data_IF_161909439213
#
_entry.id   IF_161909439213
#
_cell.length_a   1.000
_cell.length_b   1.000
_cell.length_c   1.000
_cell.angle_alpha   90.00
_cell.angle_beta   90.00
_cell.angle_gamma   90.00
#
_symmetry.space_group_name_H-M   'P 1'
#
loop_
_entity.id
_entity.type
_entity.pdbx_description
1 polymer ?
#
# COMPACT_ATOMS: atom_id res chain seq x y z
N UNK A 1 10.68 26.24 20.18
CA UNK A 1 10.98 24.53 19.71
C UNK A 1 10.02 24.50 18.67
N UNK A 2 9.61 25.41 17.91
CA UNK A 2 8.94 25.41 16.39
C UNK A 2 9.43 25.15 15.37
N UNK A 3 10.52 25.63 15.17
CA UNK A 3 11.98 25.24 14.24
C UNK A 3 12.10 23.67 14.21
N UNK A 4 12.31 23.53 15.05
CA UNK A 4 12.70 21.86 15.72
C UNK A 4 11.77 20.97 15.44
N UNK A 5 10.50 21.53 15.69
CA UNK A 5 9.40 20.44 15.32
C UNK A 5 9.17 20.36 13.70
N UNK A 6 9.46 21.55 13.42
CA UNK A 6 9.30 22.06 11.61
C UNK A 6 10.34 21.01 10.80
N UNK A 7 11.83 21.15 11.51
CA UNK A 7 12.77 20.08 10.88
C UNK A 7 12.21 18.62 11.11
N UNK A 8 11.72 17.91 12.16
CA UNK A 8 11.45 16.60 12.24
C UNK A 8 10.39 16.25 11.22
N UNK A 9 9.64 17.38 11.25
CA UNK A 9 7.90 17.08 10.35
C UNK A 9 8.60 16.88 8.90
N UNK A 10 8.97 17.38 8.31
CA UNK A 10 9.96 17.67 6.95
C UNK A 10 10.64 16.62 6.92
N UNK A 11 11.74 16.40 7.68
CA UNK A 11 12.45 15.11 7.94
C UNK A 11 11.79 14.13 7.86
N UNK A 12 10.48 13.57 8.24
CA UNK A 12 9.55 12.84 8.56
C UNK A 12 8.43 13.06 7.31
N UNK A 13 8.03 13.41 6.70
CA UNK A 13 6.97 13.35 5.59
C UNK A 13 8.24 13.15 3.81
N UNK A 14 9.21 13.74 3.92
CA UNK A 14 10.23 13.51 2.71
C UNK A 14 10.95 11.93 3.01
N UNK A 15 10.94 11.27 4.13
CA UNK A 15 11.20 9.39 4.15
C UNK A 15 9.79 8.78 3.68
N UNK A 16 8.99 9.59 4.46
CA UNK A 16 7.40 9.27 3.95
C UNK A 16 7.32 8.93 2.65
N UNK A 17 7.76 10.36 1.93
CA UNK A 17 7.67 10.60 0.71
C UNK A 17 8.21 9.42 -0.15
N UNK A 18 9.84 8.90 0.39
CA UNK A 18 10.48 8.74 -0.57
C UNK A 18 9.88 6.68 -0.57
N UNK A 19 9.60 6.28 0.73
CA UNK A 19 8.89 4.79 0.78
C UNK A 19 7.92 5.03 -0.27
N UNK A 20 6.56 5.72 -0.15
CA UNK A 20 5.87 5.89 -0.97
C UNK A 20 5.90 5.80 -1.92
N UNK A 21 7.27 6.66 -3.29
CA UNK A 21 7.61 6.49 -4.17
C UNK A 21 8.12 5.10 -4.97
N UNK A 22 8.76 4.61 -3.94
CA UNK A 22 9.67 3.45 -4.16
C UNK A 22 8.84 2.52 -4.03
N UNK A 23 7.58 2.28 -3.54
CA UNK A 23 6.22 0.86 -2.90
C UNK A 23 5.56 1.22 -4.53
N UNK A 24 5.39 2.74 -4.67
CA UNK A 24 4.71 2.30 -5.82
C UNK A 24 5.40 2.12 -7.19
N UNK A 25 6.77 2.13 -7.18
CA UNK A 25 7.12 1.78 -8.82
C UNK A 25 7.42 0.51 -8.61
N UNK A 26 7.72 -0.15 -7.29
CA UNK A 26 7.21 -1.56 -7.05
C UNK A 26 6.41 -2.34 -7.47
N UNK A 27 5.07 -1.88 -7.02
CA UNK A 27 3.86 -2.13 -7.91
C UNK A 27 3.56 -2.32 -8.94
N UNK A 28 3.85 -2.93 -10.24
CA UNK A 28 3.28 -3.06 -11.64
C UNK A 28 2.30 -3.71 -11.78
N UNK A 29 0.96 -2.84 -10.76
CA UNK A 29 -0.39 -3.03 -11.30
C UNK A 29 -1.29 -2.14 -10.88
N UNK A 30 -2.66 -2.39 -11.36
CA UNK A 30 -3.56 -1.21 -10.61
C UNK A 30 -4.46 -2.23 -9.87
N UNK A 31 -4.39 -1.84 -8.27
CA UNK A 31 -5.24 -2.48 -7.17
C UNK A 31 -5.65 -1.25 -6.33
N UNK A 32 -6.91 -1.54 -6.33
CA UNK A 32 -7.47 -0.26 -4.81
C UNK A 32 -6.93 1.40 -5.19
N UNK A 33 -6.57 1.92 -4.52
CA UNK A 33 -6.30 3.60 -4.55
C UNK A 33 -4.46 3.47 -5.42
N UNK A 34 -3.99 2.31 -5.58
CA UNK A 34 -2.77 2.44 -6.64
C UNK A 34 -2.98 1.92 -7.73
N UNK A 35 -3.42 3.12 -8.47
CA UNK A 35 -3.98 3.10 -10.38
C UNK A 35 -3.05 3.37 -11.23
N UNK A 36 -2.33 3.18 -12.11
CA UNK A 36 -1.38 2.63 -13.11
C UNK A 36 -2.09 2.30 -15.05
N UNK A 37 -1.56 3.54 -15.10
CA UNK A 37 -1.95 3.58 -16.98
C UNK A 37 -0.77 2.51 -17.85
N UNK A 38 -0.25 2.38 -17.12
CA UNK A 38 0.64 1.42 -18.18
C UNK A 38 0.83 0.01 -17.44
N UNK A 39 0.35 -0.78 -16.33
CA UNK A 39 -0.01 -1.62 -15.63
C UNK A 39 -1.34 -1.45 -15.30
N UNK A 40 -2.22 -1.67 -16.15
CA UNK A 40 -3.68 -1.90 -16.14
C UNK A 40 -4.70 -2.36 -14.90
N UNK A 41 -4.12 -3.76 -15.22
CA UNK A 41 -4.58 -4.86 -14.54
C UNK A 41 -4.24 -5.59 -13.32
N UNK A 42 -4.69 -6.15 -12.68
CA UNK A 42 -4.36 -6.62 -11.22
C UNK A 42 -3.27 -8.15 -11.65
N UNK A 43 -2.04 -8.17 -11.07
CA UNK A 43 -1.04 -9.05 -11.30
C UNK A 43 -1.26 -10.19 -9.89
N UNK A 44 -1.93 -11.55 -9.94
CA UNK A 44 -1.82 -12.35 -9.02
C UNK A 44 -0.30 -12.34 -8.02
N UNK A 45 0.52 -11.92 -9.09
CA UNK A 45 2.34 -12.17 -8.35
C UNK A 45 2.54 -11.11 -7.39
N UNK A 46 1.49 -10.11 -7.45
CA UNK A 46 1.39 -8.77 -6.53
C UNK A 46 0.38 -8.83 -5.15
N UNK A 47 -0.47 -10.16 -5.01
CA UNK A 47 -0.75 -10.54 -3.77
C UNK A 47 0.08 -10.28 -2.80
N UNK A 48 0.74 -9.23 -2.75
CA UNK A 48 1.92 -9.13 -1.10
C UNK A 48 1.81 -8.41 -0.73
N UNK A 49 2.13 -8.10 0.30
CA UNK A 49 2.47 -7.10 1.97
C UNK A 49 3.73 -6.43 0.68
N UNK A 50 3.81 -4.91 0.43
CA UNK A 50 5.22 -4.09 -0.02
C UNK A 50 5.43 -3.66 1.20
N UNK A 51 6.35 -4.13 2.46
CA UNK A 51 7.29 -3.62 3.76
C UNK A 51 8.62 -2.84 2.78
N UNK A 52 8.37 -1.62 3.55
CA UNK A 52 9.60 -0.66 2.83
C UNK A 52 10.45 -0.39 3.90
N UNK A 53 11.96 -0.51 4.18
CA UNK A 53 12.74 0.41 5.25
C UNK A 53 13.67 0.59 4.29
N UNK A 54 14.57 2.05 5.33
CA UNK A 54 15.39 2.91 4.82
C UNK A 54 16.99 2.03 4.68
N UNK A 55 17.21 1.03 4.75
CA UNK A 55 18.44 0.22 4.60
C UNK A 55 17.97 -0.69 3.53
N UNK A 56 16.53 -1.69 3.48
CA UNK A 56 16.59 -2.59 2.72
C UNK A 56 15.47 -1.65 1.21
N UNK A 57 14.73 -0.96 1.21
CA UNK A 57 14.17 -0.55 0.24
C UNK A 57 12.61 -1.31 0.36
N UNK A 58 12.19 -1.51 -0.63
CA UNK A 58 10.98 -2.71 -0.47
C UNK A 58 11.48 -4.08 -0.39
N UNK A 59 10.50 -4.51 0.28
CA UNK A 59 10.48 -5.84 0.37
C UNK A 59 8.83 -6.68 0.56
N UNK A 60 8.87 -7.89 -0.48
CA UNK A 60 7.78 -8.43 -0.92
C UNK A 60 7.37 -9.44 0.23
N UNK A 61 6.32 -9.47 1.20
CA UNK A 61 6.15 -10.19 2.24
C UNK A 61 4.58 -10.69 1.78
N UNK A 62 4.56 -12.33 2.05
CA UNK A 62 3.73 -12.87 1.84
C UNK A 62 2.36 -12.58 2.61
N UNK A 63 0.95 -12.40 2.50
CA UNK A 63 -0.61 -12.01 2.88
C UNK A 63 -0.65 -13.43 3.95
N UNK A 64 -0.70 -13.38 5.13
CA UNK A 64 -0.79 -14.40 6.14
C UNK A 64 -2.24 -15.35 5.36
N UNK A 65 -2.93 -16.47 4.98
CA UNK A 65 -4.42 -17.01 5.37
C UNK A 65 -5.21 -16.00 6.30
N UNK A 66 -6.63 -16.11 5.75
CA UNK A 66 -7.73 -15.39 6.34
C UNK A 66 -8.14 -16.38 7.38
N UNK A 67 -8.10 -16.28 8.73
CA UNK A 67 -8.04 -17.76 9.95
C UNK A 67 -9.91 -18.23 9.65
N UNK A 68 -10.22 -19.33 9.76
CA UNK A 68 -11.59 -20.31 9.00
C UNK A 68 -12.36 -19.64 9.30
N UNK A 69 -12.50 -19.07 11.20
CA UNK A 69 -13.67 -18.28 11.80
C UNK A 69 -13.83 -16.68 10.94
N UNK A 70 -13.10 -16.34 10.72
CA UNK A 70 -13.03 -15.05 10.05
C UNK A 70 -13.89 -14.95 8.33
N UNK A 71 -13.18 -16.34 7.92
CA UNK A 71 -13.72 -16.34 6.31
C UNK A 71 -15.48 -16.41 6.53
N UNK A 72 -15.50 -17.72 6.92
CA UNK A 72 -17.04 -17.80 7.56
C UNK A 72 -18.05 -17.09 7.26
N UNK A 73 -17.65 -15.67 7.74
CA UNK A 73 -18.36 -14.31 8.27
C UNK A 73 -18.35 -13.36 6.72
N UNK A 74 -17.58 -13.75 6.08
CA UNK A 74 -16.76 -13.08 4.72
C UNK A 74 -18.47 -13.04 3.96
N UNK A 75 -18.80 -12.07 3.12
CA UNK A 75 -19.78 -12.05 1.91
C UNK A 75 -19.54 -10.90 1.07
N UNK A 76 -19.82 -11.38 -0.12
CA UNK A 76 -20.29 -10.32 -0.83
C UNK A 76 -20.96 -8.72 -0.45
N UNK A 77 -20.67 -7.94 -0.67
CA UNK A 77 -21.20 -6.61 -0.52
C UNK A 77 -21.49 -5.77 -1.44
N UNK A 78 -22.40 -5.34 -2.18
CA UNK A 78 -22.64 -4.57 -3.32
C UNK A 78 -22.15 -3.06 -2.69
N UNK A 79 -21.46 -2.77 -3.68
CA UNK A 79 -20.41 -1.70 -4.05
C UNK A 79 -21.14 -0.17 -4.76
N UNK A 80 -22.00 -0.51 -5.22
CA UNK A 80 -23.02 0.01 -6.57
C UNK A 80 -22.89 1.29 -6.09
N UNK A 81 -22.44 2.72 -6.38
CA UNK A 81 -22.89 3.63 -5.78
C UNK A 81 -22.44 4.10 -4.69
N UNK A 82 -21.34 3.58 -3.81
CA UNK A 82 -20.16 4.16 -2.80
C UNK A 82 -19.66 5.22 -3.18
N UNK A 83 -19.07 5.83 -3.30
CA UNK A 83 -17.94 6.94 -2.81
C UNK A 83 -16.72 5.68 -2.47
N UNK A 84 -15.81 5.75 -3.03
CA UNK A 84 -14.60 5.63 -2.87
C UNK A 84 -13.42 6.22 -2.98
N UNK A 85 -13.90 7.06 -1.42
CA UNK A 85 -12.70 7.69 -0.86
C UNK A 85 -11.78 7.15 -0.46
#
# INVERSE_FOLDING_TARGET
>A
FQDLAHAFDLRSSALAARATVEAALERRETRGCHNRSDYPAMDPALQVNLVWSPSTGVVREEIPSIPAEIDALIREVDTAGKLVE
#
